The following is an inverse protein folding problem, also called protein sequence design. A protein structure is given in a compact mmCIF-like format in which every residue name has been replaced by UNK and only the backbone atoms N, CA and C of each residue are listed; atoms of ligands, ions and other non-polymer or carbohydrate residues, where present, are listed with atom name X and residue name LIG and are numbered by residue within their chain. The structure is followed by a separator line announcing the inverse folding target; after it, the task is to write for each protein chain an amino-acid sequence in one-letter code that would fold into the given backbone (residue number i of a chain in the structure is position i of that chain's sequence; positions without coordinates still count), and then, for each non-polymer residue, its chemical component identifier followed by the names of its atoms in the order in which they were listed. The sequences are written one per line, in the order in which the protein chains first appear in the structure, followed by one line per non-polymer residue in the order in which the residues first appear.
data_IF_332282549772
#
_entry.id   IF_332282549772
#
_cell.length_a   1.000
_cell.length_b   1.000
_cell.length_c   1.000
_cell.angle_alpha   90.00
_cell.angle_beta   90.00
_cell.angle_gamma   90.00
#
_symmetry.space_group_name_H-M   'P 1'
#
loop_
_entity.id
_entity.type
_entity.pdbx_description
1 polymer ?
#
# COMPACT_ATOMS: atom_id res chain seq x y z
N UNK A 1 2.24 -13.15 0.10
CA UNK A 1 0.84 -12.39 0.84
C UNK A 1 -0.26 -12.11 1.70
N UNK A 2 -1.55 -11.42 1.66
CA UNK A 2 -2.45 -11.17 2.90
C UNK A 2 -3.14 -12.89 2.36
N UNK A 3 -4.24 -13.30 3.41
CA UNK A 3 -4.52 -14.47 3.58
C UNK A 3 -6.38 -14.64 2.64
N UNK A 4 -5.98 -14.00 1.30
CA UNK A 4 -7.60 -13.70 0.78
C UNK A 4 -7.47 -14.71 0.13
N UNK A 5 -9.07 -15.32 -0.13
CA UNK A 5 -9.29 -16.54 -0.62
C UNK A 5 -9.32 -16.30 -2.18
N UNK A 6 -9.10 -15.56 -2.91
CA UNK A 6 -8.79 -15.18 -4.16
C UNK A 6 -7.67 -14.95 -4.80
N UNK A 7 -6.67 -15.88 -4.64
CA UNK A 7 -5.53 -16.36 -5.62
C UNK A 7 -5.57 -17.64 -6.29
N UNK A 8 -5.77 -16.86 -7.81
CA UNK A 8 -5.51 -18.15 -8.48
C UNK A 8 -4.22 -18.87 -8.69
N UNK A 9 -4.00 -20.11 -9.09
CA UNK A 9 -3.32 -21.18 -9.05
C UNK A 9 -2.53 -21.18 -10.34
N UNK A 10 -1.30 -20.20 -10.09
CA UNK A 10 -0.23 -19.91 -11.13
C UNK A 10 0.98 -20.59 -11.57
N UNK A 11 1.08 -21.48 -12.83
CA UNK A 11 2.65 -21.92 -12.91
C UNK A 11 3.18 -20.98 -13.00
N UNK A 12 4.60 -21.67 -12.43
CA UNK A 12 5.84 -20.81 -12.10
C UNK A 12 5.71 -19.34 -10.90
N UNK A 13 4.90 -19.57 -10.39
CA UNK A 13 5.10 -18.20 -9.03
C UNK A 13 4.69 -18.86 -7.74
N UNK A 14 5.95 -18.81 -7.08
CA UNK A 14 6.05 -19.18 -5.11
C UNK A 14 4.73 -18.30 -4.55
N UNK A 15 4.06 -18.73 -3.83
CA UNK A 15 2.98 -18.00 -3.27
C UNK A 15 3.62 -18.13 -1.26
N UNK A 16 4.31 -17.27 -1.09
CA UNK A 16 4.30 -17.20 0.56
C UNK A 16 3.90 -16.48 1.51
N UNK A 17 3.23 -17.47 2.31
CA UNK A 17 1.60 -16.87 3.29
C UNK A 17 2.59 -16.37 4.44
N UNK A 18 2.35 -15.20 4.83
CA UNK A 18 2.92 -14.43 6.11
C UNK A 18 1.86 -14.77 7.11
N UNK A 19 2.12 -15.08 8.61
CA UNK A 19 1.52 -15.46 9.43
C UNK A 19 0.86 -14.52 9.98
N UNK A 20 -1.10 -14.47 10.17
CA UNK A 20 -2.16 -13.96 10.76
C UNK A 20 -1.91 -12.82 11.68
N UNK A 21 -0.95 -12.92 12.24
CA UNK A 21 -0.59 -12.08 13.67
C UNK A 21 0.49 -10.94 13.33
N UNK A 22 1.50 -11.13 12.28
CA UNK A 22 2.70 -10.71 11.76
C UNK A 22 2.14 -9.46 10.53
N UNK A 23 0.82 -9.90 10.11
CA UNK A 23 0.71 -9.29 8.48
C UNK A 23 1.10 -7.74 8.52
N UNK A 24 0.48 -6.99 9.40
CA UNK A 24 0.91 -5.16 9.29
C UNK A 24 2.73 -4.93 9.27
N UNK A 25 3.50 -5.57 10.22
CA UNK A 25 5.10 -5.79 10.00
C UNK A 25 5.73 -6.19 9.08
N UNK A 26 5.32 -7.11 8.35
CA UNK A 26 5.66 -8.13 7.45
C UNK A 26 5.42 -7.61 5.87
N UNK A 27 4.44 -6.95 6.15
CA UNK A 27 3.76 -6.50 4.30
C UNK A 27 4.73 -5.60 3.86
N UNK A 28 5.50 -5.96 2.85
CA UNK A 28 5.98 -4.59 1.99
C UNK A 28 4.93 -3.24 2.21
N UNK A 29 3.61 -3.54 1.25
CA UNK A 29 3.16 -2.10 1.22
C UNK A 29 2.48 -1.55 2.11
N UNK A 30 2.63 -2.18 3.63
CA UNK A 30 2.02 -1.43 4.86
C UNK A 30 3.55 -0.42 5.40
N UNK A 31 4.72 -1.05 5.28
CA UNK A 31 6.00 -0.78 5.61
C UNK A 31 5.99 0.61 4.64
N UNK A 32 5.26 1.50 4.55
CA UNK A 32 5.51 2.71 4.79
C UNK A 32 4.97 3.53 2.81
N UNK A 33 4.93 2.37 2.11
CA UNK A 33 4.42 2.49 0.83
C UNK A 33 3.52 2.93 0.37
N UNK A 34 2.28 2.10 1.14
CA UNK A 34 0.81 2.81 1.06
C UNK A 34 0.68 3.92 1.74
N UNK A 35 1.57 4.13 2.87
CA UNK A 35 1.55 5.95 3.52
C UNK A 35 1.89 6.75 2.56
N UNK A 36 2.91 6.93 1.92
CA UNK A 36 4.13 7.91 1.20
C UNK A 36 2.81 7.69 -0.05
N UNK A 37 2.04 6.94 -0.74
CA UNK A 37 1.00 7.39 -1.76
C UNK A 37 -0.30 8.15 -1.49
N UNK A 38 -0.62 7.68 -0.14
CA UNK A 38 -1.42 8.54 0.67
C UNK A 38 -1.27 10.03 0.45
N UNK A 39 -0.27 10.29 1.16
CA UNK A 39 0.14 11.31 1.68
C UNK A 39 0.24 12.22 0.28
N UNK A 40 1.18 11.75 -0.52
CA UNK A 40 0.95 12.58 -1.98
C UNK A 40 -0.24 12.92 -2.63
N UNK A 41 -0.81 11.80 -3.00
CA UNK A 41 -2.19 12.16 -3.47
C UNK A 41 -2.94 13.22 -2.72
N UNK A 42 -3.54 13.19 -1.08
CA UNK A 42 -3.83 13.91 -0.57
C UNK A 42 -3.34 15.22 -0.93
N UNK A 43 -2.19 15.57 -0.65
CA UNK A 43 -1.29 16.93 -1.04
C UNK A 43 -1.70 16.71 -2.49
N UNK A 44 -1.61 16.36 -3.70
CA UNK A 44 -2.35 17.25 -4.76
C UNK A 44 -3.37 17.62 -4.99
N UNK A 45 -4.26 16.73 -4.28
CA UNK A 45 -5.75 16.92 -4.40
C UNK A 45 -6.16 18.29 -3.46
N UNK A 46 -5.47 18.49 -2.65
CA UNK A 46 -5.29 19.65 -1.53
C UNK A 46 -4.97 21.06 -2.46
N UNK A 47 -4.08 20.81 -3.55
CA UNK A 47 -3.59 21.82 -4.23
C UNK A 47 -4.07 22.17 -5.07
N UNK A 48 -5.03 20.93 -6.01
CA UNK A 48 -6.07 20.87 -7.21
C UNK A 48 -7.38 21.73 -6.35
N UNK A 49 -7.53 21.75 -5.40
CA UNK A 49 -8.67 22.69 -4.90
C UNK A 49 -8.28 23.98 -4.22
N UNK A 50 -7.06 24.49 -3.83
CA UNK A 50 -6.68 25.27 -3.94
C UNK A 50 -6.35 26.56 -4.95
N UNK A 51 -5.98 25.74 -5.92
CA UNK A 51 -5.62 26.18 -7.87
C UNK A 51 -7.33 27.03 -8.05
N UNK A 52 -8.09 25.94 -7.68
CA UNK A 52 -9.34 26.27 -8.58
C UNK A 52 -10.84 26.87 -7.23
N UNK A 53 -10.24 26.95 -6.14
CA UNK A 53 -10.43 27.85 -5.43
C UNK A 53 -10.82 29.53 -5.48
N UNK A 54 -12.35 30.55 -5.37
CA UNK A 54 -12.07 31.53 -5.39
C UNK A 54 -11.65 32.50 -4.38
N UNK A 55 -11.10 33.81 -4.65
CA UNK A 55 -9.75 34.17 -3.75
C UNK A 55 -11.52 35.14 -2.80
N UNK A 56 -12.96 34.81 -2.80
CA UNK A 56 -13.50 35.86 -2.15
C UNK A 56 -13.99 34.23 -0.81
N UNK A 57 -13.76 34.90 0.31
CA UNK A 57 -14.44 34.33 1.59
C UNK A 57 -15.87 33.90 1.19
N UNK A 58 -16.43 34.42 1.05
CA UNK A 58 -18.26 34.49 1.14
C UNK A 58 -18.70 33.08 0.21
N UNK A 59 -17.59 32.82 -0.78
CA UNK A 59 -18.02 31.98 -1.92
C UNK A 59 -17.62 30.38 -1.84
N UNK A 60 -16.45 30.55 -0.72
CA UNK A 60 -15.16 29.35 -0.37
C UNK A 60 -16.08 28.05 -0.47
N UNK A 61 -17.67 27.91 0.71
CA UNK A 61 -18.12 27.32 0.68
C UNK A 61 -18.75 26.43 -0.43
N UNK A 62 -19.62 27.34 -1.80
CA UNK A 62 -19.87 26.73 -2.67
C UNK A 62 -18.52 26.47 -3.48
N UNK A 63 -17.25 27.17 -3.41
CA UNK A 63 -16.31 26.45 -4.24
C UNK A 63 -15.89 24.97 -4.10
N UNK A 64 -15.41 25.13 -3.07
CA UNK A 64 -15.68 23.40 -2.16
C UNK A 64 -16.48 22.94 -3.02
N UNK A 65 -18.20 22.90 -3.14
CA UNK A 65 -19.04 21.93 -3.19
C UNK A 65 -18.68 21.62 -5.00
N UNK A 66 -18.46 22.72 -5.54
CA UNK A 66 -18.13 22.82 -7.56
C UNK A 66 -16.84 22.01 -7.81
N UNK A 67 -16.25 22.19 -6.65
CA UNK A 67 -14.62 21.24 -7.28
C UNK A 67 -15.09 19.63 -6.73
N UNK A 68 -15.55 19.58 -5.86
CA UNK A 68 -15.71 18.05 -5.36
C UNK A 68 -16.99 17.25 -6.68
N UNK A 69 -17.67 18.53 -7.79
CA UNK A 69 -18.83 17.86 -8.52
C UNK A 69 -17.88 17.61 -9.64
N UNK A 70 -16.96 18.62 -9.64
CA UNK A 70 -15.96 18.61 -11.20
C UNK A 70 -15.29 17.64 -11.00
N UNK A 71 -14.58 17.17 -9.63
CA UNK A 71 -13.25 16.06 -9.66
C UNK A 71 -14.07 14.76 -10.99
N UNK A 72 -13.39 14.50 -11.63
CA UNK A 72 -13.61 13.14 -11.98
C UNK A 72 -12.56 12.18 -11.77
N UNK A 73 -13.09 10.76 -12.03
CA UNK A 73 -12.12 9.38 -12.03
C UNK A 73 -11.03 9.62 -12.68
N UNK A 74 -10.98 10.30 -14.19
CA UNK A 74 -9.73 10.67 -14.53
C UNK A 74 -8.67 11.21 -14.25
N UNK A 75 -9.06 12.34 -13.27
CA UNK A 75 -8.65 13.27 -12.23
C UNK A 75 -7.23 12.20 -10.80
N UNK A 76 -8.60 11.18 -10.72
CA UNK A 76 -7.96 10.38 -9.05
C UNK A 76 -7.04 9.99 -9.90
N UNK A 77 -7.13 9.16 -11.57
CA UNK A 77 -6.32 8.49 -11.63
C UNK A 77 -4.76 9.06 -12.22
N UNK A 78 -4.64 9.66 -12.41
CA UNK A 78 -3.55 11.05 -12.80
C UNK A 78 -3.40 11.18 -11.48
N UNK A 79 -3.59 11.91 -10.48
CA UNK A 79 -3.09 11.82 -9.28
C UNK A 79 -2.52 10.83 -8.64
N UNK A 80 -3.44 9.95 -8.26
CA UNK A 80 -2.84 7.86 -8.14
C UNK A 80 -1.25 7.79 -8.85
N UNK A 81 -1.14 7.99 -10.29
CA UNK A 81 0.03 7.85 -11.07
C UNK A 81 0.97 8.96 -11.02
N UNK A 82 0.83 10.26 -10.05
CA UNK A 82 2.19 10.77 -9.92
C UNK A 82 1.77 10.93 -8.14
N UNK A 83 1.55 10.10 -7.13
CA UNK A 83 1.27 9.82 -6.17
C UNK A 83 2.40 8.38 -6.11
N UNK A 84 2.32 7.74 -7.33
CA UNK A 84 3.01 6.09 -7.69
C UNK A 84 4.47 6.56 -8.20
N UNK A 85 4.38 7.71 -8.98
CA UNK A 85 5.98 7.85 -9.65
C UNK A 85 6.98 8.28 -8.59
N UNK A 86 6.42 9.03 -7.12
CA UNK A 86 7.02 9.50 -5.71
C UNK A 86 7.44 8.95 -5.40
N UNK A 87 7.05 7.47 -5.41
CA UNK A 87 7.68 6.11 -4.44
C UNK A 87 9.08 6.19 -4.75
N UNK A 88 10.28 6.47 -4.22
CA UNK A 88 11.38 6.49 -4.44
C UNK A 88 11.63 4.68 -5.02
N UNK A 89 12.53 5.13 -5.01
CA UNK A 89 13.17 3.34 -4.99
C UNK A 89 13.70 2.72 -3.51
N UNK A 90 15.00 3.28 -2.94
CA UNK A 90 15.00 3.88 -1.60
C UNK A 90 13.48 3.40 -0.99
N UNK A 91 12.55 3.57 -0.54
CA UNK A 91 11.37 3.56 0.30
C UNK A 91 10.86 2.02 -0.22
N UNK A 92 10.48 1.69 -1.95
CA UNK A 92 10.54 0.07 -2.16
C UNK A 92 11.72 -0.79 -1.88
N UNK A 93 12.56 -0.56 -1.84
CA UNK A 93 13.75 -1.44 -1.11
C UNK A 93 13.84 -1.33 0.29
N UNK A 94 13.37 -0.34 0.78
CA UNK A 94 13.80 -0.26 2.82
C UNK A 94 12.26 -0.76 3.17
N UNK A 95 11.21 -1.31 2.45
CA UNK A 95 9.79 -1.60 2.70
C UNK A 95 10.01 -3.27 3.13
N UNK A 96 10.65 -3.78 1.83
CA UNK A 96 10.94 -5.22 1.79
C UNK A 96 11.90 -5.72 2.86
N UNK A 97 13.07 -4.65 3.34
CA UNK A 97 13.77 -5.16 4.29
C UNK A 97 13.11 -6.30 5.68
N UNK A 98 11.87 -6.06 6.15
CA UNK A 98 11.25 -7.02 7.29
C UNK A 98 11.52 -7.80 7.03
N UNK A 99 10.53 -8.10 6.16
CA UNK A 99 10.08 -9.46 5.24
C UNK A 99 11.96 -10.40 4.91
N UNK A 100 12.34 -9.60 4.39
CA UNK A 100 13.74 -10.31 3.37
C UNK A 100 14.58 -11.38 4.91
N UNK A 101 14.51 -10.14 6.38
CA UNK A 101 15.46 -10.36 7.50
C UNK A 101 14.16 -11.96 7.57
N UNK A 102 12.85 -12.03 7.70
CA UNK A 102 11.78 -12.64 8.28
C UNK A 102 12.29 -14.10 7.42
N UNK A 103 12.01 -13.85 5.95
CA UNK A 103 12.61 -15.38 5.33
C UNK A 103 13.83 -15.74 5.73
N UNK A 104 14.73 -14.89 5.35
CA UNK A 104 16.41 -16.01 5.91
C UNK A 104 16.24 -16.41 7.30
N UNK A 105 15.64 -16.12 8.49
CA UNK A 105 15.51 -16.68 10.00
C UNK A 105 14.90 -17.56 9.51
N UNK A 106 13.66 -17.54 8.87
CA UNK A 106 12.59 -18.84 8.57
C UNK A 106 13.53 -20.03 7.95
N UNK A 107 14.28 -19.91 7.17
CA UNK A 107 15.02 -20.69 6.12
C UNK A 107 16.24 -21.44 7.50
N UNK A 108 16.89 -20.54 8.04
CA UNK A 108 18.03 -20.48 8.79
C UNK A 108 17.41 -21.70 9.89
N UNK A 109 16.08 -21.83 10.95
CA UNK A 109 15.70 -22.24 11.34
C UNK A 109 14.91 -23.66 11.12
N UNK A 110 14.55 -23.74 9.74
CA UNK A 110 14.62 -25.18 9.21
C UNK A 110 15.25 -25.91 8.54
N UNK A 111 16.35 -25.27 8.63
CA UNK A 111 18.02 -26.25 8.53
C UNK A 111 17.72 -27.93 10.43
N UNK A 112 16.59 -27.14 10.79
CA UNK A 112 16.30 -28.24 11.85
C UNK A 112 14.99 -28.86 11.65
N UNK A 113 14.36 -29.58 10.59
CA UNK A 113 13.28 -29.95 10.36
C UNK A 113 12.76 -29.54 9.62
N UNK A 114 11.96 -30.16 8.40
CA UNK A 114 11.04 -29.88 7.30
C UNK A 114 9.58 -29.59 8.42
N UNK A 115 9.09 -28.38 8.81
CA UNK A 115 7.68 -28.43 8.85
C UNK A 115 6.64 -28.78 7.79
N UNK A 116 6.20 -29.35 7.60
CA UNK A 116 5.00 -29.93 6.40
C UNK A 116 3.89 -28.90 7.33
N UNK A 117 3.39 -27.91 6.31
CA UNK A 117 2.23 -27.49 6.49
C UNK A 117 0.68 -28.20 7.34
N UNK A 118 0.52 -28.43 8.27
CA UNK A 118 -0.64 -29.62 9.18
C UNK A 118 -0.68 -28.29 10.49
N UNK A 119 0.05 -27.97 11.00
CA UNK A 119 0.09 -27.83 12.54
C UNK A 119 0.18 -26.04 13.08
N UNK A 120 -0.52 -25.52 12.79
CA UNK A 120 -0.82 -24.07 13.55
C UNK A 120 -2.67 -23.88 13.42
N UNK A 121 -3.55 -24.47 13.64
CA UNK A 121 -5.15 -24.31 13.58
C UNK A 121 -5.13 -24.93 15.39
N UNK A 122 -4.54 -24.59 16.31
CA UNK A 122 -4.48 -24.66 17.90
C UNK A 122 -3.57 -23.62 18.53
N UNK A 123 -3.93 -22.19 18.48
CA UNK A 123 -4.24 -21.56 19.61
C UNK A 123 -4.63 -20.40 19.23
#
# INVERSE_FOLDING_TARGET
MDNAPAYPDVENITCIFIPRNKTAILKPMDQGVIESMKRRYRKQLLSKLLFEGVDDEEEAACSIVQFWKALTLKDCVYMINGAWESVTEHTLKRSWRKLATYLENVDQSNDIGSVTVTELNGL
#
